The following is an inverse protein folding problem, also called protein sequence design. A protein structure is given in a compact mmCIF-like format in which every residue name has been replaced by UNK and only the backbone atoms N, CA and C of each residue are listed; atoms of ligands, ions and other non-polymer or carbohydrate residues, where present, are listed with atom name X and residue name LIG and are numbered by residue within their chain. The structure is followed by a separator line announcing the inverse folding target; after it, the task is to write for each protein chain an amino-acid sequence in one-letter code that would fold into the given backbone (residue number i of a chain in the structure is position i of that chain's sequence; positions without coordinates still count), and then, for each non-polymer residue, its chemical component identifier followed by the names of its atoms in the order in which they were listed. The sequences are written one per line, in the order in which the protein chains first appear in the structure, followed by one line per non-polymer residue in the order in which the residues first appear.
data_IF_134794929883
#
_entry.id   IF_134794929883
#
_cell.length_a   1.000
_cell.length_b   1.000
_cell.length_c   1.000
_cell.angle_alpha   90.00
_cell.angle_beta   90.00
_cell.angle_gamma   90.00
#
_symmetry.space_group_name_H-M   'P 1'
#
loop_
_entity.id
_entity.type
_entity.pdbx_description
1 polymer ?
#
# COMPACT_ATOMS: atom_id res chain seq x y z
N UNK A 1 -11.59 43.89 9.54
CA UNK A 1 -12.08 42.49 8.71
C UNK A 1 -13.20 42.88 9.42
N UNK A 2 -14.83 43.44 8.49
CA UNK A 2 -15.82 43.52 9.00
C UNK A 2 -16.58 41.94 9.20
N UNK A 3 -17.41 42.38 10.07
CA UNK A 3 -18.43 41.08 10.68
C UNK A 3 -18.92 40.19 8.79
N UNK A 4 -19.12 40.71 7.95
CA UNK A 4 -19.51 39.98 6.23
C UNK A 4 -18.15 39.57 5.79
N UNK A 5 -17.24 39.90 5.69
CA UNK A 5 -15.91 39.80 5.85
C UNK A 5 -15.40 38.10 6.14
N UNK A 6 -15.59 37.84 7.99
CA UNK A 6 -15.29 37.01 8.26
C UNK A 6 -16.35 35.77 7.90
N UNK A 7 -17.41 36.21 7.50
CA UNK A 7 -18.25 35.28 7.12
C UNK A 7 -17.62 34.69 5.73
N UNK A 8 -17.55 35.48 4.68
CA UNK A 8 -17.14 34.88 3.77
C UNK A 8 -15.43 34.26 3.55
N UNK A 9 -14.72 34.74 4.61
CA UNK A 9 -13.59 33.69 4.35
C UNK A 9 -13.64 32.35 4.88
N UNK A 10 -14.36 32.36 6.39
CA UNK A 10 -15.33 30.79 6.37
C UNK A 10 -16.11 30.32 5.86
N UNK A 11 -16.74 30.70 4.65
CA UNK A 11 -17.38 30.19 3.38
C UNK A 11 -16.38 29.43 2.55
N UNK A 12 -15.44 29.88 2.31
CA UNK A 12 -14.26 29.81 1.24
C UNK A 12 -13.49 28.85 1.55
N UNK A 13 -12.95 28.74 3.24
CA UNK A 13 -12.22 27.69 4.04
C UNK A 13 -13.20 26.74 4.27
N UNK A 14 -14.13 26.30 4.63
CA UNK A 14 -15.11 25.27 4.41
C UNK A 14 -15.23 24.74 3.14
N UNK A 15 -15.30 25.21 2.23
CA UNK A 15 -15.16 24.77 0.75
C UNK A 15 -14.22 23.94 0.60
N UNK A 16 -12.83 24.61 0.84
CA UNK A 16 -11.22 24.41 0.36
C UNK A 16 -11.66 23.27 0.90
N UNK A 17 -11.60 23.28 2.02
CA UNK A 17 -11.16 21.69 2.78
C UNK A 17 -12.31 20.35 2.26
N UNK A 18 -13.53 20.49 1.82
CA UNK A 18 -14.31 19.78 1.50
C UNK A 18 -13.56 19.54 -0.17
N UNK A 19 -13.19 20.45 -0.82
CA UNK A 19 -12.93 19.76 -1.75
C UNK A 19 -11.76 19.18 -1.96
N UNK A 20 -10.61 19.73 -0.55
CA UNK A 20 -9.54 18.96 -0.64
C UNK A 20 -9.86 17.70 -0.25
N UNK A 21 -10.17 17.24 0.63
CA UNK A 21 -10.93 15.83 1.52
C UNK A 21 -11.44 15.08 0.15
N UNK A 22 -12.51 15.53 -0.38
CA UNK A 22 -12.70 15.14 -1.99
C UNK A 22 -11.64 14.29 -2.73
N UNK A 23 -10.92 15.43 -3.34
CA UNK A 23 -9.83 14.81 -3.88
C UNK A 23 -8.82 14.17 -3.26
N UNK A 24 -8.22 13.89 -1.93
CA UNK A 24 -7.78 13.14 -1.23
C UNK A 24 -8.12 11.59 -1.31
N UNK A 25 -9.61 11.31 -1.31
CA UNK A 25 -10.48 10.10 -1.15
C UNK A 25 -10.09 9.37 -2.81
N UNK A 26 -10.39 10.40 -3.17
CA UNK A 26 -10.32 10.22 -5.08
C UNK A 26 -8.55 9.67 -4.85
N UNK A 27 -7.70 10.97 -4.84
CA UNK A 27 -5.92 9.99 -4.38
C UNK A 27 -6.08 8.59 -3.64
N UNK A 28 -7.00 8.27 -2.90
CA UNK A 28 -6.59 7.19 -2.18
C UNK A 28 -6.94 5.99 -2.63
N UNK A 29 -8.29 5.87 -3.27
CA UNK A 29 -8.89 4.86 -4.29
C UNK A 29 -7.80 4.88 -5.76
N UNK A 30 -7.21 5.62 -6.14
CA UNK A 30 -6.56 5.29 -7.42
C UNK A 30 -4.89 4.78 -7.07
N UNK A 31 -4.67 5.06 -5.66
CA UNK A 31 -3.31 4.38 -5.27
C UNK A 31 -3.37 3.40 -4.95
N UNK A 32 -4.67 3.15 -4.39
CA UNK A 32 -4.95 1.44 -3.94
C UNK A 32 -5.25 0.60 -4.89
N UNK A 33 -5.87 1.32 -6.37
CA UNK A 33 -5.43 0.27 -7.69
C UNK A 33 -4.04 0.54 -8.07
N UNK A 34 -3.54 1.67 -8.68
CA UNK A 34 -1.67 1.77 -8.60
C UNK A 34 -0.82 0.32 -7.83
N UNK A 35 -1.30 0.27 -6.61
CA UNK A 35 -0.67 -0.76 -5.39
C UNK A 35 -1.52 -2.08 -6.16
N UNK A 36 -2.13 -2.36 -6.62
CA UNK A 36 -3.05 -3.71 -6.58
C UNK A 36 -2.14 -4.09 -7.80
N UNK A 37 -1.96 -3.32 -8.87
CA UNK A 37 -1.59 -3.04 -10.33
C UNK A 37 0.17 -3.68 -10.34
N UNK A 38 0.66 -3.43 -9.47
CA UNK A 38 1.83 -3.34 -9.29
C UNK A 38 2.43 -4.97 -8.52
N UNK A 39 1.24 -5.13 -7.75
CA UNK A 39 1.49 -6.25 -6.95
C UNK A 39 1.02 -7.52 -7.97
N UNK A 40 0.49 -7.25 -9.03
CA UNK A 40 -0.22 -8.38 -10.03
C UNK A 40 0.67 -8.17 -11.25
N UNK A 41 0.95 -7.17 -11.55
CA UNK A 41 2.38 -7.06 -12.87
C UNK A 41 3.93 -7.83 -12.06
N UNK A 42 4.25 -7.60 -10.91
CA UNK A 42 5.31 -8.11 -10.70
C UNK A 42 4.97 -9.58 -9.84
N UNK A 43 4.33 -10.10 -9.96
CA UNK A 43 3.55 -11.78 -9.76
C UNK A 43 4.10 -11.53 -8.10
N UNK A 44 3.63 -11.10 -7.32
CA UNK A 44 3.98 -10.95 -6.07
C UNK A 44 2.94 -11.79 -4.84
N UNK A 45 2.02 -11.59 -5.46
CA UNK A 45 0.69 -12.14 -4.60
C UNK A 45 1.04 -13.83 -5.46
N UNK A 46 0.23 -14.52 -4.54
CA UNK A 46 0.05 -15.75 -4.85
C UNK A 46 -1.57 -16.08 -4.82
N UNK A 47 -2.27 -15.84 -3.40
CA UNK A 47 -3.65 -16.27 -3.05
C UNK A 47 -4.38 -14.85 -3.41
N UNK A 48 -3.66 -13.70 -3.50
CA UNK A 48 -4.16 -12.29 -3.61
C UNK A 48 -5.14 -11.63 -2.21
N UNK A 49 -4.67 -12.39 -1.28
CA UNK A 49 -4.79 -12.10 0.05
C UNK A 49 -4.44 -10.19 0.26
N UNK A 50 -2.87 -10.35 0.06
CA UNK A 50 -1.98 -9.00 -0.46
C UNK A 50 -2.60 -7.47 -1.01
N UNK A 51 -3.14 -8.09 -2.39
CA UNK A 51 -4.02 -6.81 -2.92
C UNK A 51 -4.99 -6.93 -2.60
N UNK A 52 -6.33 -7.46 -2.02
CA UNK A 52 -7.41 -7.18 -1.01
C UNK A 52 -7.50 -6.66 -0.04
N UNK A 53 -6.64 -6.60 0.38
CA UNK A 53 -6.46 -5.87 1.90
C UNK A 53 -5.50 -4.66 2.01
N UNK A 54 -5.39 -4.12 0.17
CA UNK A 54 -5.49 -2.73 0.22
C UNK A 54 -6.04 -2.07 0.39
N UNK A 55 -6.52 -0.73 1.38
CA UNK A 55 -7.01 0.21 1.55
C UNK A 55 -6.47 1.76 1.60
N UNK A 56 -7.38 2.64 1.60
CA UNK A 56 -7.11 3.71 1.56
C UNK A 56 -7.98 4.28 2.90
N UNK A 57 -7.52 5.66 3.81
CA UNK A 57 -8.69 6.15 4.81
C UNK A 57 -8.12 7.50 4.55
N UNK A 58 -8.80 8.06 4.47
CA UNK A 58 -8.88 10.06 4.52
C UNK A 58 -9.14 10.32 6.15
N UNK A 59 -8.37 11.15 7.11
CA UNK A 59 -8.76 10.91 8.46
C UNK A 59 -8.48 12.35 8.95
N UNK A 60 -9.64 13.35 9.44
CA UNK A 60 -9.33 14.62 9.94
C UNK A 60 -8.87 14.48 11.42
N UNK A 61 -7.66 15.32 11.38
CA UNK A 61 -6.71 15.54 12.64
C UNK A 61 -7.00 17.18 12.77
N UNK A 62 -7.32 17.61 13.94
CA UNK A 62 -7.62 18.96 13.78
C UNK A 62 -7.56 20.19 12.71
N UNK A 63 -6.37 20.62 12.11
CA UNK A 63 -6.30 21.34 10.85
C UNK A 63 -5.75 20.57 9.67
N UNK A 64 -5.80 19.05 10.49
CA UNK A 64 -5.32 18.43 8.92
C UNK A 64 -6.00 17.70 8.72
N UNK A 65 -5.88 17.02 6.98
CA UNK A 65 -6.27 16.27 6.23
C UNK A 65 -4.86 14.92 5.94
N UNK A 66 -5.15 13.79 6.82
CA UNK A 66 -4.24 12.69 6.84
C UNK A 66 -4.91 11.81 5.67
N UNK A 67 -4.03 11.25 4.68
CA UNK A 67 -4.67 10.44 3.54
C UNK A 67 -3.33 8.92 3.71
N UNK A 68 -4.01 7.82 4.28
CA UNK A 68 -3.22 6.89 4.70
C UNK A 68 -3.58 5.74 3.45
N UNK A 69 -2.60 4.88 2.91
CA UNK A 69 -2.65 3.59 2.05
C UNK A 69 -1.97 2.61 2.20
N UNK A 70 -2.56 1.43 2.78
CA UNK A 70 -1.61 0.51 3.72
C UNK A 70 -2.45 -0.96 3.66
N UNK A 71 -2.33 -1.85 4.48
CA UNK A 71 -2.79 -2.49 4.59
C UNK A 71 -3.00 -3.60 6.09
N UNK A 72 -3.50 -4.12 6.59
CA UNK A 72 -3.71 -4.71 8.17
C UNK A 72 -2.80 -6.12 8.23
N UNK A 73 -2.49 -6.28 7.16
CA UNK A 73 -1.81 -8.09 7.09
C UNK A 73 -0.60 -8.11 7.60
N UNK A 74 -0.41 -8.91 8.50
CA UNK A 74 1.17 -8.39 9.77
C UNK A 74 1.79 -9.14 8.81
N UNK A 75 2.04 -10.11 7.71
CA UNK A 75 3.01 -10.63 6.92
C UNK A 75 3.75 -9.47 5.60
N UNK A 76 2.82 -8.33 5.64
CA UNK A 76 2.34 -7.49 4.87
C UNK A 76 3.98 -6.59 4.87
N UNK A 77 4.68 -6.60 6.05
CA UNK A 77 6.05 -5.73 6.17
C UNK A 77 7.31 -6.75 5.89
N UNK A 78 7.38 -7.82 6.19
CA UNK A 78 8.06 -8.82 5.48
C UNK A 78 8.54 -8.63 3.98
N UNK A 79 7.42 -8.49 3.34
CA UNK A 79 7.16 -8.91 1.73
C UNK A 79 7.76 -7.19 1.57
N UNK A 80 7.15 -5.96 2.18
CA UNK A 80 7.32 -4.34 1.47
C UNK A 80 9.26 -4.39 1.81
N UNK A 81 9.58 -5.24 3.28
CA UNK A 81 10.93 -4.39 3.56
C UNK A 81 11.77 -5.46 3.40
N UNK A 82 11.51 -6.80 3.08
CA UNK A 82 12.37 -8.19 3.18
C UNK A 82 12.70 -8.40 4.66
N UNK A 83 13.40 -9.49 4.99
CA UNK A 83 13.91 -10.19 6.24
C UNK A 83 15.56 -10.05 6.26
N UNK A 84 16.24 -9.99 7.23
CA UNK A 84 17.26 -11.14 7.32
C UNK A 84 17.16 -12.61 7.48
N UNK A 85 18.56 -12.62 7.05
CA UNK A 85 18.68 -14.42 7.42
C UNK A 85 17.69 -15.06 8.55
N UNK A 86 17.29 -16.18 8.34
CA UNK A 86 16.47 -16.57 9.62
C UNK A 86 16.03 -17.84 8.89
N UNK A 87 15.74 -18.81 9.77
CA UNK A 87 15.30 -20.27 9.13
C UNK A 87 13.72 -20.21 9.47
N UNK A 88 12.85 -20.31 8.39
CA UNK A 88 11.25 -19.91 8.15
C UNK A 88 10.63 -21.67 8.75
N UNK A 89 9.27 -21.14 9.44
CA UNK A 89 8.61 -22.42 9.51
C UNK A 89 8.42 -23.32 8.61
N UNK A 90 8.42 -24.73 8.78
CA UNK A 90 8.43 -25.15 6.89
C UNK A 90 7.00 -25.63 6.56
N UNK A 91 5.89 -25.45 7.67
CA UNK A 91 4.58 -25.53 6.91
C UNK A 91 4.10 -24.40 6.50
N UNK A 92 4.57 -23.20 6.88
CA UNK A 92 4.60 -21.78 6.22
C UNK A 92 5.10 -21.90 4.56
N UNK A 93 6.29 -22.28 4.68
CA UNK A 93 6.91 -22.11 3.17
C UNK A 93 6.46 -23.31 2.27
N UNK A 94 6.14 -24.51 3.15
CA UNK A 94 5.18 -25.67 2.15
C UNK A 94 4.16 -25.28 1.48
N UNK A 95 3.06 -25.06 2.52
CA UNK A 95 1.50 -24.04 1.65
C UNK A 95 2.07 -22.87 0.92
N UNK A 96 3.15 -21.72 0.79
CA UNK A 96 3.49 -21.08 -0.24
C UNK A 96 3.77 -21.81 -1.23
N UNK A 97 4.78 -22.24 -1.40
CA UNK A 97 5.26 -23.57 -2.66
C UNK A 97 4.24 -23.96 -3.50
N UNK A 98 3.45 -24.86 -2.46
CA UNK A 98 2.13 -25.38 -3.08
C UNK A 98 1.52 -24.36 -4.10
N UNK A 99 0.49 -23.46 -3.10
CA UNK A 99 0.22 -22.46 -4.23
C UNK A 99 0.93 -21.79 -5.38
N UNK A 100 2.17 -21.81 -5.31
CA UNK A 100 2.97 -20.34 -5.99
C UNK A 100 3.17 -21.50 -7.41
N UNK A 101 3.70 -22.63 -7.10
CA UNK A 101 3.97 -23.80 -8.40
C UNK A 101 3.17 -24.62 -8.52
N UNK A 102 2.43 -24.70 -7.73
CA UNK A 102 1.20 -26.48 -7.33
C UNK A 102 2.15 -27.74 -7.63
N UNK A 103 3.30 -27.78 -6.95
CA UNK A 103 4.20 -28.77 -6.83
C UNK A 103 3.64 -29.90 -5.65
N UNK A 104 3.42 -30.78 -5.68
CA UNK A 104 3.02 -32.19 -4.78
C UNK A 104 4.41 -33.15 -4.47
N UNK A 105 3.95 -33.97 -3.30
CA UNK A 105 4.53 -35.24 -2.96
C UNK A 105 6.37 -34.60 -2.56
N UNK A 106 6.86 -35.75 -3.18
CA UNK A 106 8.13 -35.35 -2.74
C UNK A 106 9.12 -33.85 -3.96
N UNK A 107 8.55 -33.71 -4.57
CA UNK A 107 8.90 -32.03 -5.42
C UNK A 107 8.26 -31.00 -4.75
N UNK A 108 7.52 -31.57 -3.77
CA UNK A 108 6.49 -29.87 -2.88
C UNK A 108 8.10 -30.03 -1.88
N UNK A 109 8.36 -30.93 -1.57
CA UNK A 109 9.27 -31.18 -0.09
C UNK A 109 10.77 -30.75 -0.74
N UNK A 110 11.02 -31.27 -1.39
CA UNK A 110 12.27 -30.98 -2.43
C UNK A 110 12.21 -28.92 -2.42
N UNK A 111 11.59 -28.59 -3.06
CA UNK A 111 11.27 -27.55 -3.35
C UNK A 111 11.04 -26.86 -1.56
N UNK A 112 10.30 -26.92 -0.65
CA UNK A 112 10.24 -26.50 0.25
C UNK A 112 11.61 -26.47 1.35
N UNK A 113 12.32 -27.43 1.40
CA UNK A 113 13.34 -27.06 1.92
C UNK A 113 14.51 -26.17 0.93
N UNK A 114 14.93 -26.23 -0.11
CA UNK A 114 15.51 -25.32 -0.95
C UNK A 114 14.90 -24.29 -0.59
N UNK A 115 13.99 -23.62 -0.61
CA UNK A 115 13.53 -22.23 -0.02
C UNK A 115 14.20 -21.76 0.78
N UNK A 116 13.80 -22.75 2.30
CA UNK A 116 14.05 -21.99 3.61
C UNK A 116 15.12 -22.41 3.72
N UNK A 117 16.54 -23.39 2.70
CA UNK A 117 17.79 -23.02 2.78
C UNK A 117 18.12 -21.76 2.68
N UNK A 118 17.48 -21.34 1.61
CA UNK A 118 17.71 -20.22 0.69
C UNK A 118 18.22 -18.62 1.62
N UNK A 119 16.57 -18.70 2.67
CA UNK A 119 15.57 -17.71 3.14
C UNK A 119 17.02 -17.95 4.80
N UNK A 120 17.39 -19.07 4.81
CA UNK A 120 18.47 -19.06 5.92
C UNK A 120 20.12 -18.17 5.77
N UNK A 121 19.75 -18.53 4.84
CA UNK A 121 21.30 -18.05 4.16
C UNK A 121 21.58 -16.29 3.35
N UNK A 122 19.77 -16.18 2.68
CA UNK A 122 19.90 -14.42 1.94
C UNK A 122 18.90 -13.98 2.73
N UNK A 123 17.96 -14.44 3.83
CA UNK A 123 16.83 -13.41 4.34
C UNK A 123 15.71 -13.94 2.65
N UNK A 124 14.91 -12.66 3.17
CA UNK A 124 13.79 -12.56 1.54
C UNK A 124 14.57 -10.78 0.98
N UNK A 125 14.45 -10.41 -0.37
CA UNK A 125 14.74 -9.51 -0.41
C UNK A 125 13.02 -8.93 -0.60
N UNK A 126 13.42 -7.30 -0.51
CA UNK A 126 12.42 -6.48 -0.20
C UNK A 126 11.56 -6.02 -1.35
N UNK A 127 10.52 -6.52 -1.35
CA UNK A 127 9.38 -5.94 -2.67
C UNK A 127 8.66 -4.69 -1.96
N UNK A 128 8.81 -3.46 -2.11
CA UNK A 128 8.47 -2.36 -1.66
C UNK A 128 7.21 -1.79 -2.58
N UNK A 129 6.11 -2.25 -2.53
CA UNK A 129 5.19 -2.00 -3.46
C UNK A 129 4.50 -0.82 -2.68
N UNK A 130 3.97 -0.21 -1.29
CA UNK A 130 3.71 0.80 -1.47
C UNK A 130 4.31 2.00 -1.50
N UNK A 131 5.86 2.12 -1.26
CA UNK A 131 7.03 2.97 -1.72
C UNK A 131 7.44 3.68 -2.89
N UNK A 132 7.22 2.21 -3.84
CA UNK A 132 7.48 2.12 -5.03
C UNK A 132 6.66 2.88 -5.71
N UNK A 133 5.32 2.63 -5.43
CA UNK A 133 4.07 3.22 -6.33
C UNK A 133 4.00 4.47 -5.80
N UNK A 134 4.39 4.92 -4.48
CA UNK A 134 4.04 6.70 -3.51
C UNK A 134 5.11 7.47 -4.64
N UNK A 135 6.34 7.09 -4.48
CA UNK A 135 7.57 7.54 -5.22
C UNK A 135 7.01 7.65 -6.74
N UNK A 136 6.29 6.90 -7.57
CA UNK A 136 6.21 7.13 -8.89
C UNK A 136 5.05 7.84 -9.09
N UNK A 137 4.39 7.87 -8.55
CA UNK A 137 2.91 9.05 -8.55
C UNK A 137 3.21 10.30 -7.29
N UNK A 138 4.12 10.89 -6.72
CA UNK A 138 4.01 11.66 -5.87
C UNK A 138 3.96 13.16 -6.67
N UNK A 139 4.39 13.03 -7.74
CA UNK A 139 4.68 14.27 -8.35
C UNK A 139 3.30 14.81 -8.97
N UNK A 140 2.50 13.76 -9.05
CA UNK A 140 0.97 13.78 -9.76
C UNK A 140 0.32 13.86 -8.85
N UNK A 141 -0.06 13.30 -7.16
CA UNK A 141 -0.41 13.66 -6.10
C UNK A 141 -0.43 15.32 -5.99
N UNK A 142 0.86 15.45 -5.80
CA UNK A 142 0.70 17.01 -5.49
C UNK A 142 0.13 18.33 -6.75
N UNK A 143 0.51 17.81 -7.93
CA UNK A 143 -0.11 18.85 -8.50
C UNK A 143 -1.90 19.01 -8.49
N UNK A 144 -2.41 17.30 -8.51
CA UNK A 144 -3.79 17.30 -8.27
C UNK A 144 -4.43 18.03 -6.85
N UNK A 145 -3.44 18.09 -5.39
CA UNK A 145 -3.69 18.86 -4.55
C UNK A 145 -3.58 20.20 -4.68
N UNK A 146 -3.01 20.39 -5.30
CA UNK A 146 -2.78 21.76 -5.76
C UNK A 146 -3.61 22.67 -6.33
N UNK A 147 -4.40 22.01 -7.57
CA UNK A 147 -5.74 21.97 -8.24
C UNK A 147 -6.25 22.14 -7.46
N UNK A 148 -7.01 21.01 -6.45
CA UNK A 148 -7.93 21.23 -5.33
C UNK A 148 -8.01 22.30 -4.75
N UNK A 149 -6.87 23.18 -4.15
CA UNK A 149 -6.89 24.24 -3.22
C UNK A 149 -7.38 25.12 -4.63
N UNK A 150 -6.73 25.66 -4.86
CA UNK A 150 -7.12 27.06 -5.83
C UNK A 150 -8.79 26.96 -6.91
N UNK A 151 -9.73 25.87 -6.67
CA UNK A 151 -10.79 25.83 -7.17
C UNK A 151 -11.41 25.71 -6.24
N UNK A 152 -11.36 27.36 -6.00
CA UNK A 152 -12.26 27.93 -4.96
C UNK A 152 -13.20 28.99 -5.63
#
# INVERSE_FOLDING_TARGET
MDEQGKKIVGRIRKQIKKNLERELANIGEDMVANVVEYLDRRNINVTGDLRKSIVSEVKREQEKLLLTVGTNLLYAPFVHYGTKPHWPPKKAIRKWVYKKFGLTHKALNRATFLIRRKIAEQGTRKKPFLLAVYRLYKPRIVKRLQAAAIKV
#
